data_IF_143105552699
#
_entry.id   IF_143105552699
#
_cell.length_a   1.000
_cell.length_b   1.000
_cell.length_c   1.000
_cell.angle_alpha   90.00
_cell.angle_beta   90.00
_cell.angle_gamma   90.00
#
_symmetry.space_group_name_H-M   'P 1'
#
loop_
_entity.id
_entity.type
_entity.pdbx_description
1 polymer ?
#
# COMPACT_ATOMS: atom_id res chain seq x y z
N UNK A 1 2.87 11.53 -5.50
CA UNK A 1 1.62 10.80 -5.73
C UNK A 1 1.47 10.03 -4.69
N UNK A 2 0.03 10.18 -4.01
CA UNK A 2 0.18 9.21 -3.37
C UNK A 2 -0.58 8.22 -2.94
N UNK A 3 -0.35 6.84 -3.21
CA UNK A 3 -1.05 5.42 -3.35
C UNK A 3 -1.44 4.94 -2.41
N UNK A 4 -2.52 4.29 -2.32
CA UNK A 4 -3.46 3.47 -1.24
C UNK A 4 -3.31 2.29 -2.01
N UNK A 5 -2.64 0.91 -1.41
CA UNK A 5 -3.31 -0.49 -1.91
C UNK A 5 -3.60 -1.47 -0.65
N UNK A 6 -4.81 -1.92 -1.08
CA UNK A 6 -5.45 -2.77 -0.28
C UNK A 6 -4.93 -4.08 -0.53
N UNK A 7 -4.23 -4.79 -0.04
CA UNK A 7 -3.18 -5.82 -0.36
C UNK A 7 -2.30 -5.11 -1.51
N UNK A 8 -0.57 -6.08 -1.25
CA UNK A 8 0.70 -5.72 -1.78
C UNK A 8 0.90 -7.19 -2.58
N UNK A 9 -0.23 -7.57 -3.26
CA UNK A 9 0.24 -8.96 -3.93
C UNK A 9 1.26 -8.41 -5.25
N UNK A 10 1.18 -9.92 -6.50
CA UNK A 10 2.45 -9.62 -7.53
C UNK A 10 1.49 -8.38 -8.18
N UNK A 11 0.44 -8.18 -8.58
CA UNK A 11 -0.40 -7.40 -9.43
C UNK A 11 0.26 -5.97 -8.73
N UNK A 12 -0.07 -5.84 -7.57
CA UNK A 12 0.10 -4.45 -6.87
C UNK A 12 1.84 -4.08 -6.89
N UNK A 13 2.76 -5.04 -6.55
CA UNK A 13 4.41 -4.65 -6.71
C UNK A 13 4.36 -4.32 -8.36
N UNK A 14 4.18 -5.42 -9.17
CA UNK A 14 4.26 -4.85 -10.29
C UNK A 14 4.08 -3.04 -11.32
N UNK A 15 3.14 -3.15 -10.41
CA UNK A 15 2.39 -2.02 -10.54
C UNK A 15 3.09 -0.67 -10.37
N UNK A 16 3.06 -0.93 -9.10
CA UNK A 16 4.38 -0.09 -8.17
C UNK A 16 5.69 -0.05 -8.88
N UNK A 17 6.56 -0.93 -9.08
CA UNK A 17 7.72 -1.35 -9.70
C UNK A 17 7.59 -0.31 -11.20
N UNK A 18 6.72 -0.25 -11.92
CA UNK A 18 6.40 0.24 -13.16
C UNK A 18 6.72 1.84 -12.94
N UNK A 19 6.19 2.65 -12.05
CA UNK A 19 5.91 3.69 -11.56
C UNK A 19 6.89 4.47 -10.67
N UNK A 20 8.02 3.37 -10.11
CA UNK A 20 9.04 4.25 -9.90
C UNK A 20 10.08 4.33 -11.02
N UNK A 21 10.21 2.72 -11.75
CA UNK A 21 10.66 2.95 -13.33
C UNK A 21 10.52 4.57 -14.14
N UNK A 22 9.46 4.65 -14.13
CA UNK A 22 8.90 6.35 -14.57
C UNK A 22 9.46 7.35 -13.82
N UNK A 23 10.05 7.44 -12.87
CA UNK A 23 10.65 8.22 -11.95
C UNK A 23 9.44 9.32 -11.40
N UNK A 24 8.48 8.57 -10.86
CA UNK A 24 6.98 9.12 -10.29
C UNK A 24 7.70 9.40 -8.67
N UNK A 25 7.18 10.32 -8.45
CA UNK A 25 7.55 10.47 -6.82
C UNK A 25 6.13 9.92 -6.10
N UNK A 26 6.36 8.79 -5.30
CA UNK A 26 5.51 7.60 -4.83
C UNK A 26 5.75 7.71 -3.52
N UNK A 27 4.23 8.03 -2.77
CA UNK A 27 4.33 7.89 -1.18
C UNK A 27 2.98 6.34 -1.35
N UNK A 28 3.51 5.52 -0.82
CA UNK A 28 2.67 4.22 -0.62
C UNK A 28 2.35 3.91 0.51
N UNK A 29 1.02 3.80 0.96
CA UNK A 29 0.14 2.94 2.04
C UNK A 29 -0.46 1.40 1.79
N UNK A 30 0.18 0.27 2.48
CA UNK A 30 -0.53 -0.89 1.70
C UNK A 30 -1.22 -1.09 2.87
N UNK A 31 -1.98 -2.53 2.84
CA UNK A 31 -2.87 -3.77 3.97
C UNK A 31 -2.28 -4.29 3.71
N UNK A 32 -2.24 -5.65 4.65
CA UNK A 32 -1.93 -6.72 4.62
C UNK A 32 -2.63 -7.67 6.13
N UNK A 33 -2.41 -8.88 6.12
CA UNK A 33 -2.62 -9.43 7.33
C UNK A 33 -1.75 -9.51 8.19
N UNK A 34 -0.80 -8.97 7.98
CA UNK A 34 0.22 -8.82 8.87
C UNK A 34 0.34 -7.48 9.74
N UNK A 35 1.13 -7.68 11.01
CA UNK A 35 0.97 -6.42 11.82
C UNK A 35 1.57 -5.30 10.87
N UNK A 36 0.79 -4.11 11.48
CA UNK A 36 0.94 -2.63 11.17
C UNK A 36 3.09 -2.35 11.08
N UNK A 37 3.39 -2.16 10.32
CA UNK A 37 5.33 -2.37 9.84
C UNK A 37 5.52 -1.19 9.12
N UNK A 38 6.56 -0.74 9.18
CA UNK A 38 7.26 -0.14 7.99
C UNK A 38 7.80 -1.08 7.31
N UNK A 39 7.95 -1.00 6.17
CA UNK A 39 8.26 -1.87 5.34
C UNK A 39 9.77 -1.18 4.15
N UNK A 40 9.86 -1.68 3.32
CA UNK A 40 10.78 -1.77 2.13
C UNK A 40 10.79 -2.35 0.79
N UNK A 41 10.29 -1.38 -0.29
CA UNK A 41 10.39 -2.21 -1.66
C UNK A 41 10.82 -1.84 -2.76
N UNK A 42 12.02 -2.00 -3.41
CA UNK A 42 12.78 -1.33 -4.21
C UNK A 42 13.30 -0.15 -3.82
N UNK A 43 13.79 0.12 -2.73
CA UNK A 43 14.67 1.49 -1.99
C UNK A 43 12.95 2.44 -1.59
N UNK A 44 11.93 2.36 -1.82
CA UNK A 44 10.60 3.05 -1.48
C UNK A 44 10.75 2.20 0.01
N UNK A 45 10.68 2.81 1.09
CA UNK A 45 10.04 2.86 2.44
C UNK A 45 8.49 3.41 2.41
N UNK A 46 7.98 2.32 2.72
CA UNK A 46 6.01 2.19 2.98
C UNK A 46 5.77 1.80 4.19
N UNK A 47 4.74 2.33 4.51
CA UNK A 47 4.00 1.85 5.33
C UNK A 47 2.60 0.53 4.96
N UNK A 48 2.77 -0.10 6.13
CA UNK A 48 1.67 -1.53 5.79
C UNK A 48 0.63 -1.41 6.98
N UNK A 49 -0.27 -1.33 7.09
CA UNK A 49 -1.40 -1.25 7.93
C UNK A 49 -2.16 -2.55 8.17
N UNK A 50 -2.26 -3.16 9.34
CA UNK A 50 -3.09 -4.76 9.36
C UNK A 50 -4.50 -4.19 9.41
N UNK A 51 -5.02 -5.46 7.92
CA UNK A 51 -6.37 -5.61 8.02
C UNK A 51 -6.70 -6.82 7.22
N UNK A 52 -7.57 -7.29 8.41
CA UNK A 52 -8.42 -8.87 8.57
C UNK A 52 -9.85 -8.99 8.63
N UNK A 53 -9.99 -10.12 8.78
CA UNK A 53 -11.92 -9.87 8.86
C UNK A 53 -12.48 -9.71 9.46
N UNK A 54 -12.06 -9.74 11.02
CA UNK A 54 -12.00 -9.90 12.29
C UNK A 54 -11.89 -8.03 13.00
N UNK A 55 -10.58 -7.49 12.51
CA UNK A 55 -10.03 -6.45 12.71
C UNK A 55 -9.64 -5.48 11.64
N UNK A 56 -9.05 -4.58 11.92
CA UNK A 56 -8.23 -3.45 11.05
C UNK A 56 -7.58 -2.53 12.22
N UNK A 57 -6.67 -2.00 11.50
CA UNK A 57 -5.59 -0.63 12.18
C UNK A 57 -6.19 0.65 12.02
N UNK A 58 -7.57 1.09 12.50
CA UNK A 58 -7.82 2.28 12.12
C UNK A 58 -6.98 3.95 12.05
N UNK A 59 -5.67 3.51 12.15
CA UNK A 59 -4.78 4.76 11.35
C UNK A 59 -4.53 4.47 10.28
N UNK A 60 -4.73 3.80 9.18
CA UNK A 60 -4.89 3.64 7.51
C UNK A 60 -6.01 4.55 7.18
N UNK A 61 -7.51 4.94 7.88
CA UNK A 61 -8.26 5.67 7.52
C UNK A 61 -7.29 7.24 6.62
N UNK A 62 -6.38 7.42 7.71
CA UNK A 62 -5.93 8.83 7.78
C UNK A 62 -5.43 9.07 5.99
N UNK A 63 -4.13 7.77 6.01
CA UNK A 63 -3.58 7.92 4.56
C UNK A 63 -4.47 7.41 3.35
N UNK A 64 -5.49 6.57 3.76
CA UNK A 64 -6.60 6.22 2.88
C UNK A 64 -7.50 7.90 2.23
N UNK A 65 -7.67 8.29 3.30
CA UNK A 65 -8.75 9.48 2.79
C UNK A 65 -7.22 10.63 1.91
N UNK A 66 -6.13 10.63 2.47
CA UNK A 66 -5.43 11.49 1.91
C UNK A 66 -4.89 11.00 0.45
N UNK A 67 -5.18 9.49 -0.02
CA UNK A 67 -4.73 8.81 -1.00
C UNK A 67 -5.19 9.58 -2.27
N UNK A 68 -4.40 9.90 -3.36
CA UNK A 68 -4.40 10.71 -4.58
C UNK A 68 -5.29 9.11 -5.53
N UNK A 69 -4.90 7.83 -5.11
CA UNK A 69 -5.64 6.66 -5.89
C UNK A 69 -5.10 5.65 -5.27
N UNK A 70 -6.12 4.85 -5.17
CA UNK A 70 -6.80 3.98 -4.29
C UNK A 70 -6.63 2.14 -5.61
N UNK A 71 -6.00 1.45 -5.29
CA UNK A 71 -5.84 0.29 -5.66
C UNK A 71 -6.22 -1.32 -4.94
N UNK A 72 -7.08 -1.64 -5.31
CA UNK A 72 -7.49 -3.10 -4.99
C UNK A 72 -6.94 -4.31 -5.16
N UNK A 73 -5.74 -4.57 -4.89
CA UNK A 73 -4.82 -5.98 -5.10
C UNK A 73 -5.06 -6.85 -4.31
N UNK A 74 -6.41 -7.40 -3.82
CA UNK A 74 -6.92 -8.96 -3.16
C UNK A 74 -6.94 -9.37 -3.70
N UNK A 75 -6.61 -10.96 -3.40
CA UNK A 75 -7.18 -12.41 -4.41
C UNK A 75 -9.01 -12.24 -4.56
N UNK A 76 -9.57 -12.97 -5.04
CA UNK A 76 -10.95 -13.00 -5.05
C UNK A 76 -11.15 -14.26 -4.16
#
# INVERSE_FOLDING_TARGET
>A
MKLFCFGFGQVAQSFVAHLLNCNVDLKLTTTSRKNTSELTFKNLNYFNYEFNENDFDKDLTNPLQESDHILISVPP
#
